data_IF_760747863152
#
_entry.id   IF_760747863152
#
_cell.length_a   1.000
_cell.length_b   1.000
_cell.length_c   1.000
_cell.angle_alpha   90.00
_cell.angle_beta   90.00
_cell.angle_gamma   90.00
#
_symmetry.space_group_name_H-M   'P 1'
#
loop_
_entity.id
_entity.type
_entity.pdbx_description
1 polymer ?
#
# COMPACT_ATOMS: atom_id res chain seq x y z
N UNK A 1 -10.15 51.84 66.03
CA UNK A 1 -10.41 52.52 64.43
C UNK A 1 -11.00 50.98 63.58
N UNK A 2 -12.50 51.08 63.74
CA UNK A 2 -13.30 49.86 63.55
C UNK A 2 -13.57 49.80 62.36
N UNK A 3 -13.61 49.00 60.98
CA UNK A 3 -13.57 48.29 59.53
C UNK A 3 -14.88 48.36 59.66
N UNK A 4 -15.54 49.07 58.86
CA UNK A 4 -16.31 49.66 58.20
C UNK A 4 -16.68 47.94 57.36
N UNK A 5 -17.41 46.47 57.67
CA UNK A 5 -17.53 45.91 56.94
C UNK A 5 -18.82 46.43 55.50
N UNK A 6 -18.16 46.43 54.60
CA UNK A 6 -19.52 46.43 53.59
C UNK A 6 -20.54 46.03 53.59
N UNK A 7 -21.82 46.67 53.75
CA UNK A 7 -23.30 46.03 53.82
C UNK A 7 -23.43 46.04 51.92
N UNK A 8 -22.70 44.80 51.28
CA UNK A 8 -24.03 44.39 50.14
C UNK A 8 -24.93 44.21 50.23
N UNK A 9 -26.04 44.74 49.50
CA UNK A 9 -27.20 44.30 49.17
C UNK A 9 -27.42 43.42 48.56
N UNK A 10 -28.74 42.97 49.21
CA UNK A 10 -29.14 41.46 48.82
C UNK A 10 -29.53 41.56 47.53
N UNK A 11 -29.32 42.59 46.15
CA UNK A 11 -29.31 42.19 44.88
C UNK A 11 -28.09 42.10 43.99
N UNK A 12 -26.68 42.42 45.11
CA UNK A 12 -26.08 42.66 44.23
C UNK A 12 -25.25 40.87 44.58
N UNK A 13 -25.31 40.34 45.81
CA UNK A 13 -25.51 39.44 45.87
C UNK A 13 -26.16 38.18 45.03
N UNK A 14 -27.31 38.43 44.49
CA UNK A 14 -28.21 37.65 43.23
C UNK A 14 -27.26 38.08 42.27
N UNK A 15 -26.98 39.11 41.80
CA UNK A 15 -26.14 39.23 40.42
C UNK A 15 -25.02 38.59 40.12
N UNK A 16 -24.09 38.64 41.59
CA UNK A 16 -23.02 37.39 41.58
C UNK A 16 -23.44 36.71 40.88
N UNK A 17 -24.51 35.71 41.82
CA UNK A 17 -24.69 34.46 41.54
C UNK A 17 -25.27 34.07 40.36
N UNK A 18 -25.78 34.75 39.69
CA UNK A 18 -26.27 34.82 38.41
C UNK A 18 -25.93 35.02 37.15
N UNK A 19 -24.49 36.01 37.35
CA UNK A 19 -23.39 36.05 36.38
C UNK A 19 -22.35 34.40 37.02
N UNK A 20 -22.12 34.27 38.16
CA UNK A 20 -21.28 32.93 38.23
C UNK A 20 -22.11 31.76 37.68
N UNK A 21 -22.86 31.76 37.59
CA UNK A 21 -24.02 30.67 36.80
C UNK A 21 -24.01 30.67 35.00
N UNK A 22 -23.76 31.70 35.02
CA UNK A 22 -24.00 31.80 33.34
C UNK A 22 -22.17 31.35 33.12
N UNK A 23 -21.53 32.14 33.72
CA UNK A 23 -20.52 31.24 33.51
C UNK A 23 -19.91 29.79 33.35
N UNK A 24 -20.25 29.59 34.70
CA UNK A 24 -20.10 27.95 35.12
C UNK A 24 -21.32 27.19 33.32
N UNK A 25 -22.12 28.01 33.05
CA UNK A 25 -23.26 27.48 31.98
C UNK A 25 -22.26 27.42 30.29
N UNK A 26 -21.25 28.73 30.46
CA UNK A 26 -20.77 28.62 29.09
C UNK A 26 -19.60 27.92 28.78
N UNK A 27 -18.82 27.95 30.54
CA UNK A 27 -17.73 26.81 30.80
C UNK A 27 -18.26 25.40 29.74
N UNK A 28 -19.73 24.57 30.42
CA UNK A 28 -20.42 23.50 29.90
C UNK A 28 -20.46 23.54 28.62
N UNK A 29 -21.01 24.32 28.13
CA UNK A 29 -21.41 24.84 26.97
C UNK A 29 -19.99 24.79 26.07
N UNK A 30 -19.18 25.01 26.08
CA UNK A 30 -17.67 25.22 25.47
C UNK A 30 -17.19 23.01 25.08
N UNK A 31 -17.41 23.28 26.84
CA UNK A 31 -16.42 21.62 26.90
C UNK A 31 -17.53 20.84 26.01
N UNK A 32 -18.11 20.84 26.16
CA UNK A 32 -19.35 19.87 25.43
C UNK A 32 -19.45 20.27 23.82
N UNK A 33 -19.15 21.57 23.14
CA UNK A 33 -19.07 21.45 21.61
C UNK A 33 -17.61 20.90 21.18
N UNK A 34 -16.57 21.28 22.37
CA UNK A 34 -15.18 21.15 22.13
C UNK A 34 -15.16 19.52 22.24
N UNK A 35 -15.57 18.84 22.76
CA UNK A 35 -15.98 17.63 22.94
C UNK A 35 -16.44 16.90 21.70
N UNK A 36 -17.44 17.28 21.18
CA UNK A 36 -18.35 17.03 19.94
C UNK A 36 -17.77 16.97 18.81
N UNK A 37 -16.86 18.07 18.69
CA UNK A 37 -16.02 19.16 17.53
C UNK A 37 -14.62 17.17 17.16
N UNK A 38 -13.97 17.16 18.20
CA UNK A 38 -13.09 15.86 18.23
C UNK A 38 -13.52 15.13 17.58
N UNK A 39 -14.73 14.36 18.14
CA UNK A 39 -15.57 13.15 17.98
C UNK A 39 -15.97 13.23 16.76
N UNK A 40 -16.64 14.12 16.06
CA UNK A 40 -16.77 14.50 14.32
C UNK A 40 -15.39 14.30 13.45
N UNK A 41 -14.39 15.13 14.08
CA UNK A 41 -13.18 15.54 13.06
C UNK A 41 -12.90 13.84 13.08
N UNK A 42 -12.58 12.85 14.51
CA UNK A 42 -12.29 11.76 14.10
C UNK A 42 -12.57 10.71 13.06
N UNK A 43 -14.01 10.88 13.26
CA UNK A 43 -15.07 9.78 12.79
C UNK A 43 -14.86 10.19 10.50
N UNK A 44 -14.64 11.91 10.26
CA UNK A 44 -14.50 11.94 9.22
C UNK A 44 -13.02 11.41 8.35
N UNK A 45 -11.88 11.21 9.75
CA UNK A 45 -10.58 11.05 9.35
C UNK A 45 -10.70 9.34 8.68
N UNK A 46 -11.90 8.51 10.14
CA UNK A 46 -11.53 7.24 9.99
C UNK A 46 -12.51 6.59 8.68
N UNK A 47 -13.66 7.43 8.54
CA UNK A 47 -14.29 7.26 6.76
C UNK A 47 -13.54 7.69 5.70
N UNK A 48 -12.44 8.79 5.60
CA UNK A 48 -11.51 9.04 4.47
C UNK A 48 -11.00 7.58 4.52
N UNK A 49 -9.95 7.17 5.05
CA UNK A 49 -9.32 6.14 5.45
C UNK A 49 -9.72 4.92 4.73
N UNK A 50 -10.87 4.46 5.59
CA UNK A 50 -11.38 3.68 4.99
C UNK A 50 -12.19 3.11 3.69
N UNK A 51 -12.44 4.79 3.40
CA UNK A 51 -13.07 4.43 1.72
C UNK A 51 -11.75 4.43 0.94
N UNK A 52 -10.49 4.90 1.18
CA UNK A 52 -9.20 4.93 0.41
C UNK A 52 -8.95 3.29 0.74
N UNK A 53 -8.90 2.76 1.71
CA UNK A 53 -8.71 1.32 1.84
C UNK A 53 -10.08 0.34 0.39
N UNK A 54 -10.85 0.81 0.66
CA UNK A 54 -11.94 0.22 -0.27
C UNK A 54 -11.89 0.58 -1.66
N UNK A 55 -11.41 1.68 -2.03
CA UNK A 55 -10.60 2.15 -3.30
C UNK A 55 -9.56 1.15 -3.77
N UNK A 56 -8.80 0.98 -3.10
CA UNK A 56 -7.21 0.69 -3.48
C UNK A 56 -8.19 -1.33 -3.40
N UNK A 57 -8.41 -2.18 -2.29
CA UNK A 57 -8.95 -3.18 -2.83
C UNK A 57 -9.79 -3.45 -3.82
N UNK A 58 -10.90 -2.56 -4.49
CA UNK A 58 -11.57 -2.81 -5.14
C UNK A 58 -11.21 -2.88 -7.13
N UNK A 59 -9.48 -1.88 -6.57
CA UNK A 59 -8.43 -1.30 -7.75
C UNK A 59 -7.92 -3.23 -8.09
N UNK A 60 -7.49 -3.40 -6.72
CA UNK A 60 -6.81 -4.79 -7.21
C UNK A 60 -7.49 -5.98 -7.25
N UNK A 61 -9.04 -5.87 -6.46
CA UNK A 61 -9.79 -7.23 -7.47
C UNK A 61 -10.31 -7.02 -9.00
N UNK A 62 -9.79 -6.11 -9.48
CA UNK A 62 -10.66 -5.52 -11.00
C UNK A 62 -9.35 -6.24 -11.35
N UNK A 63 -8.15 -5.75 -11.14
CA UNK A 63 -6.85 -6.17 -11.96
C UNK A 63 -6.57 -7.50 -11.79
N UNK A 64 -6.54 -8.23 -10.77
CA UNK A 64 -6.74 -9.83 -10.66
C UNK A 64 -8.00 -10.25 -11.29
N UNK A 65 -9.17 -9.74 -11.80
CA UNK A 65 -10.33 -10.37 -12.26
C UNK A 65 -10.24 -10.42 -13.99
N UNK A 66 -9.35 -8.53 -14.50
CA UNK A 66 -9.26 -8.61 -15.80
C UNK A 66 -7.68 -9.44 -16.02
N UNK A 67 -7.09 -10.07 -15.14
CA UNK A 67 -5.97 -11.03 -15.32
C UNK A 67 -6.06 -12.51 -15.54
N UNK A 68 -7.26 -13.12 -14.68
CA UNK A 68 -7.77 -14.63 -14.41
C UNK A 68 -8.65 -14.53 -15.59
N UNK A 69 -9.23 -13.34 -16.01
CA UNK A 69 -9.86 -13.87 -17.64
C UNK A 69 -9.87 -13.63 -18.63
N UNK A 70 -8.05 -13.09 -18.76
CA UNK A 70 -7.78 -12.28 -20.16
C UNK A 70 -7.17 -13.75 -20.62
N UNK A 71 -7.21 -13.47 -22.53
CA UNK A 71 -6.57 -14.89 -23.08
C UNK A 71 -5.48 -15.35 -22.36
N UNK A 72 -4.48 -14.34 -21.78
CA UNK A 72 -3.12 -14.80 -21.91
C UNK A 72 -2.95 -15.94 -21.05
N UNK A 73 -3.86 -15.91 -19.92
CA UNK A 73 -4.08 -16.44 -18.52
C UNK A 73 -4.37 -17.89 -18.93
N UNK A 74 -5.66 -17.55 -19.64
CA UNK A 74 -6.18 -19.39 -20.36
C UNK A 74 -4.92 -19.63 -20.91
N UNK A 75 -4.99 -19.53 -21.99
CA UNK A 75 -3.50 -19.66 -22.33
C UNK A 75 -2.42 -20.61 -21.92
N UNK A 76 -2.15 -19.87 -20.73
CA UNK A 76 -1.28 -20.21 -19.67
C UNK A 76 -1.38 -21.43 -19.30
N UNK A 77 -2.52 -21.29 -18.90
CA UNK A 77 -3.47 -22.45 -18.00
C UNK A 77 -3.56 -23.72 -18.72
N UNK A 78 -4.26 -23.83 -19.96
CA UNK A 78 -4.74 -24.52 -20.91
C UNK A 78 -2.78 -25.25 -20.94
N UNK A 79 -1.97 -24.43 -21.49
CA UNK A 79 -0.25 -25.10 -21.78
C UNK A 79 -0.11 -25.88 -20.69
N UNK A 80 -0.05 -25.08 -19.56
CA UNK A 80 0.44 -25.85 -18.77
C UNK A 80 -0.01 -27.32 -17.70
N UNK A 81 -1.25 -27.05 -18.12
CA UNK A 81 -2.25 -28.40 -17.40
C UNK A 81 -2.45 -29.33 -18.07
N UNK A 82 -2.97 -28.94 -19.53
CA UNK A 82 -3.35 -30.20 -20.46
C UNK A 82 -2.27 -30.35 -21.36
N UNK A 83 -1.30 -29.66 -21.53
CA UNK A 83 -0.02 -29.48 -22.34
C UNK A 83 -0.51 -29.64 -23.74
N UNK A 84 -1.66 -28.36 -24.04
CA UNK A 84 -2.71 -28.19 -25.12
C UNK A 84 -1.72 -26.95 -25.96
N UNK A 85 -1.67 -27.10 -26.84
CA UNK A 85 -0.86 -26.51 -28.08
C UNK A 85 -1.69 -25.46 -29.16
N UNK A 86 -1.36 -24.70 -29.51
CA UNK A 86 -2.51 -23.99 -30.61
C UNK A 86 -1.95 -24.79 -32.18
N UNK A 87 -2.51 -24.48 -33.10
CA UNK A 87 -2.34 -25.30 -34.20
C UNK A 87 -1.17 -24.30 -34.89
N UNK A 88 -0.44 -24.65 -34.89
CA UNK A 88 1.24 -23.34 -35.91
C UNK A 88 2.32 -23.61 -34.60
N UNK A 89 1.99 -23.82 -33.43
CA UNK A 89 2.84 -23.45 -32.24
C UNK A 89 4.22 -24.83 -32.74
N UNK A 90 5.71 -24.88 -32.35
CA UNK A 90 6.38 -25.84 -32.04
C UNK A 90 6.93 -25.95 -30.92
N UNK A 91 6.48 -27.22 -30.36
CA UNK A 91 6.82 -27.47 -28.39
C UNK A 91 8.73 -27.79 -28.55
N UNK A 92 9.57 -27.16 -28.30
CA UNK A 92 11.05 -27.93 -28.21
C UNK A 92 10.99 -28.64 -26.68
N UNK A 93 11.20 -30.17 -26.77
CA UNK A 93 11.21 -30.94 -26.47
C UNK A 93 12.83 -31.42 -25.96
N UNK A 94 13.42 -31.00 -25.02
CA UNK A 94 14.40 -30.91 -24.68
C UNK A 94 14.80 -32.43 -23.88
N UNK A 95 15.48 -33.14 -24.52
CA UNK A 95 15.74 -34.66 -24.38
C UNK A 95 16.99 -34.37 -23.68
N UNK A 96 17.32 -35.33 -22.38
CA UNK A 96 18.44 -35.04 -21.52
C UNK A 96 19.44 -35.52 -22.62
N UNK A 97 19.60 -36.59 -23.46
CA UNK A 97 20.51 -37.02 -24.17
C UNK A 97 21.03 -36.09 -25.26
N UNK A 98 20.67 -34.97 -25.68
CA UNK A 98 21.47 -33.82 -26.05
C UNK A 98 21.98 -32.85 -25.02
N UNK A 99 22.59 -33.44 -23.73
CA UNK A 99 22.99 -32.84 -23.05
C UNK A 99 24.58 -33.57 -22.64
N UNK A 100 25.01 -34.04 -24.09
CA UNK A 100 26.67 -33.95 -24.31
C UNK A 100 27.11 -33.31 -24.75
N UNK A 101 28.10 -32.42 -23.51
CA UNK A 101 28.74 -31.14 -23.96
C UNK A 101 29.61 -31.42 -25.05
N UNK A 102 29.56 -32.17 -25.72
CA UNK A 102 30.85 -32.36 -26.52
C UNK A 102 30.11 -32.15 -28.49
N UNK A 103 28.81 -32.40 -28.44
CA UNK A 103 28.51 -32.67 -29.71
C UNK A 103 28.43 -30.85 -30.62
N UNK A 104 28.65 -30.20 -30.44
CA UNK A 104 28.38 -29.11 -31.21
C UNK A 104 30.04 -27.70 -30.67
N UNK A 105 30.87 -28.44 -31.45
CA UNK A 105 32.62 -28.33 -31.88
C UNK A 105 32.28 -27.76 -33.63
N UNK A 106 31.32 -27.16 -33.65
CA UNK A 106 31.88 -26.83 -35.17
C UNK A 106 30.61 -25.87 -35.80
N UNK A 107 30.09 -24.94 -34.82
CA UNK A 107 29.75 -23.14 -36.44
C UNK A 107 30.16 -22.29 -35.24
N UNK A 108 31.03 -21.67 -36.22
CA UNK A 108 31.55 -20.33 -35.62
C UNK A 108 30.56 -19.10 -35.65
N UNK A 109 30.59 -18.45 -34.37
CA UNK A 109 29.48 -17.33 -33.95
C UNK A 109 29.19 -16.94 -32.44
N UNK A 110 29.53 -18.26 -31.51
CA UNK A 110 28.92 -17.87 -30.42
C UNK A 110 29.67 -18.20 -29.13
N UNK A 111 31.11 -18.33 -29.43
CA UNK A 111 32.10 -18.32 -28.63
C UNK A 111 32.54 -17.37 -27.28
N UNK A 112 32.31 -16.34 -27.85
CA UNK A 112 32.07 -15.27 -26.68
C UNK A 112 31.45 -15.40 -25.35
N UNK A 113 30.17 -16.12 -25.16
CA UNK A 113 29.53 -16.42 -24.36
C UNK A 113 29.84 -17.27 -22.87
N UNK A 114 29.96 -18.44 -23.79
CA UNK A 114 30.59 -19.37 -23.28
C UNK A 114 32.08 -19.22 -22.16
N UNK A 115 32.97 -18.61 -22.36
CA UNK A 115 34.04 -17.68 -21.95
C UNK A 115 34.04 -17.51 -20.31
N UNK A 116 33.13 -17.14 -19.87
CA UNK A 116 32.65 -16.46 -18.84
C UNK A 116 31.58 -17.50 -18.00
N UNK A 117 31.39 -18.58 -17.85
CA UNK A 117 30.80 -19.59 -17.12
C UNK A 117 31.74 -19.79 -15.77
N UNK A 118 33.12 -19.41 -15.52
CA UNK A 118 33.37 -19.66 -14.51
C UNK A 118 33.22 -18.58 -13.37
N UNK A 119 33.00 -17.67 -13.96
CA UNK A 119 33.36 -16.17 -12.83
C UNK A 119 32.07 -15.94 -11.74
N UNK A 120 31.63 -16.00 -10.66
CA UNK A 120 30.90 -15.65 -9.71
C UNK A 120 30.08 -14.54 -10.75
N UNK A 121 28.53 -14.91 -10.80
CA UNK A 121 27.67 -13.75 -11.74
C UNK A 121 28.07 -12.28 -10.99
N UNK A 122 28.26 -12.21 -9.94
CA UNK A 122 28.88 -10.68 -9.15
C UNK A 122 29.52 -9.77 -10.02
N UNK A 123 31.16 -10.39 -10.04
CA UNK A 123 31.84 -10.41 -11.30
C UNK A 123 31.70 -9.97 -12.79
N UNK A 124 30.63 -10.55 -13.30
CA UNK A 124 30.02 -10.56 -14.43
C UNK A 124 29.40 -9.16 -14.66
N UNK A 125 28.84 -8.78 -13.25
CA UNK A 125 28.28 -7.68 -13.42
C UNK A 125 29.10 -5.78 -13.44
N UNK A 126 29.86 -6.17 -12.15
CA UNK A 126 31.03 -5.43 -12.34
C UNK A 126 31.86 -5.03 -13.70
N UNK A 127 32.26 -6.00 -14.31
CA UNK A 127 32.50 -5.74 -15.80
C UNK A 127 31.62 -5.01 -16.27
N UNK A 128 30.66 -5.54 -16.03
CA UNK A 128 29.86 -4.54 -17.56
C UNK A 128 29.52 -3.04 -17.14
N UNK A 129 29.25 -2.76 -16.01
CA UNK A 129 29.32 -1.66 -15.10
C UNK A 129 30.51 -0.75 -15.44
N UNK A 130 31.35 -1.16 -15.43
CA UNK A 130 32.91 -0.41 -15.04
C UNK A 130 33.98 -0.61 -15.42
N UNK A 131 34.09 -1.73 -16.73
CA UNK A 131 35.30 -2.37 -17.51
C UNK A 131 34.80 -1.79 -18.53
N UNK A 132 36.01 -1.38 -19.16
CA UNK A 132 35.88 -0.07 -20.71
C UNK A 132 37.02 -0.90 -21.32
#
# INVERSE_FOLDING_TARGET
MSSRFSHTSGLTKIIIIVEFVLVAYLIYSLTRNVYNSYQIDQYIESFEDENLTIEVENREKTDDYLYFTSEQYIDRIAKQNLGLVNPGEEVLILSPDVLDPDLDASESGLNDFAKHSGSSNANSWWEFFFGG
#
